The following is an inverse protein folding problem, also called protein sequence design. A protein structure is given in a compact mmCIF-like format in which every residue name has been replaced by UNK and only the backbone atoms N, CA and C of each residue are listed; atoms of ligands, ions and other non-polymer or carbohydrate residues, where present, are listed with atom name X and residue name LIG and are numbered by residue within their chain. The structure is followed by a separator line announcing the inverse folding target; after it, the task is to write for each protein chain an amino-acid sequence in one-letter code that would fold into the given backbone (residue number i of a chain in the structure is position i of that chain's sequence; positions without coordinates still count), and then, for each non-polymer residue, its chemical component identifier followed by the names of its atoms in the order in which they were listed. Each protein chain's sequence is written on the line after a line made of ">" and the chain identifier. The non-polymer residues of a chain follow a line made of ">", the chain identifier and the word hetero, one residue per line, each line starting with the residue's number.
data_IF_276087204495
#
_entry.id   IF_276087204495
#
_cell.length_a   1.000
_cell.length_b   1.000
_cell.length_c   1.000
_cell.angle_alpha   90.00
_cell.angle_beta   90.00
_cell.angle_gamma   90.00
#
_symmetry.space_group_name_H-M   'P 1'
#
loop_
_entity.id
_entity.type
_entity.pdbx_description
1 polymer ?
#
# COMPACT_ATOMS: atom_id res chain seq x y z
N UNK A 1 -39.94 -35.39 -2.73
CA UNK A 1 -38.93 -35.00 -1.81
C UNK A 1 -37.94 -33.61 -2.72
N UNK A 2 -38.11 -32.55 -2.87
CA UNK A 2 -36.63 -31.71 -3.21
C UNK A 2 -35.54 -31.62 -2.92
N UNK A 3 -34.67 -31.91 -2.92
CA UNK A 3 -33.25 -32.06 -2.70
C UNK A 3 -33.04 -30.50 -3.93
N UNK A 4 -32.37 -29.34 -3.23
CA UNK A 4 -32.18 -27.94 -3.84
C UNK A 4 -31.56 -26.99 -2.90
N UNK A 5 -30.16 -27.41 -2.14
CA UNK A 5 -29.55 -26.67 -1.71
C UNK A 5 -28.92 -25.57 -2.24
N UNK A 6 -28.89 -24.53 -2.08
CA UNK A 6 -28.52 -23.41 -2.55
C UNK A 6 -26.90 -23.10 -2.34
N UNK A 7 -26.32 -22.99 -3.21
CA UNK A 7 -24.62 -22.91 -3.29
C UNK A 7 -24.44 -21.55 -2.24
N UNK A 8 -24.62 -21.59 -1.22
CA UNK A 8 -24.10 -19.66 -0.90
C UNK A 8 -22.75 -19.51 -1.47
N UNK A 9 -22.54 -18.80 -2.82
CA UNK A 9 -21.29 -18.34 -3.10
C UNK A 9 -20.52 -17.30 -1.30
N UNK A 10 -19.75 -18.32 -1.29
CA UNK A 10 -18.65 -17.58 -0.58
C UNK A 10 -18.17 -16.54 -0.94
N UNK A 11 -18.29 -15.37 -0.32
CA UNK A 11 -17.64 -14.09 -0.95
C UNK A 11 -16.62 -14.43 -0.45
N UNK A 12 -15.74 -14.38 -1.22
CA UNK A 12 -14.02 -14.26 -0.68
C UNK A 12 -13.94 -12.77 -0.12
N UNK A 13 -13.49 -12.54 0.90
CA UNK A 13 -13.09 -11.96 1.76
C UNK A 13 -12.47 -11.40 1.37
N UNK A 14 -11.84 -10.39 0.93
CA UNK A 14 -10.24 -9.90 0.58
C UNK A 14 -9.45 -9.96 1.84
N UNK A 15 -8.29 -11.13 1.78
CA UNK A 15 -7.67 -11.52 3.01
C UNK A 15 -7.30 -9.57 3.75
N UNK A 16 -7.93 -9.47 4.66
CA UNK A 16 -7.83 -8.20 5.44
C UNK A 16 -6.32 -8.21 5.60
N UNK A 17 -6.00 -7.06 5.01
CA UNK A 17 -4.58 -6.73 4.98
C UNK A 17 -3.96 -6.69 6.77
N UNK A 18 -2.92 -6.92 7.35
CA UNK A 18 -2.90 -6.47 8.40
C UNK A 18 -3.20 -4.77 8.82
N UNK A 19 -2.71 -4.68 7.87
CA UNK A 19 -3.21 -2.59 8.14
C UNK A 19 -4.17 -1.71 7.95
N UNK A 20 -5.43 -2.86 7.15
CA UNK A 20 -6.97 -2.88 7.23
C UNK A 20 -7.51 -2.83 8.70
N UNK A 21 -6.74 -3.45 9.72
CA UNK A 21 -7.86 -3.56 10.82
C UNK A 21 -7.45 -2.30 11.95
N UNK A 22 -5.57 -1.75 10.98
CA UNK A 22 -5.36 -0.62 11.83
C UNK A 22 -6.23 0.75 11.13
N UNK A 23 -6.40 0.96 9.98
CA UNK A 23 -7.02 1.53 9.25
C UNK A 23 -8.61 1.72 9.76
N UNK A 24 -8.78 0.86 10.21
CA UNK A 24 -10.81 0.56 10.64
C UNK A 24 -11.15 1.25 11.88
N UNK A 25 -9.96 1.18 12.75
CA UNK A 25 -10.11 2.50 14.23
C UNK A 25 -9.33 3.89 13.69
N UNK A 26 -9.21 4.14 13.01
CA UNK A 26 -9.44 6.08 12.88
C UNK A 26 -10.79 6.11 13.01
N UNK A 27 -10.81 7.78 13.54
CA UNK A 27 -12.20 8.43 13.96
C UNK A 27 -12.25 9.62 13.09
N UNK A 28 -10.62 10.01 12.27
CA UNK A 28 -11.01 11.62 12.23
C UNK A 28 -10.94 10.94 10.23
N UNK A 29 -11.90 12.20 9.79
CA UNK A 29 -12.30 12.02 8.35
C UNK A 29 -11.61 12.35 7.30
N UNK A 30 -10.48 13.08 8.05
CA UNK A 30 -9.44 13.26 6.80
C UNK A 30 -8.54 12.08 6.67
N UNK A 31 -7.94 11.68 8.38
CA UNK A 31 -7.21 10.31 8.35
C UNK A 31 -7.66 9.02 7.53
N UNK A 32 -9.09 9.19 7.52
CA UNK A 32 -9.64 8.22 6.98
C UNK A 32 -9.64 8.25 5.46
N UNK A 33 -9.82 9.37 5.01
CA UNK A 33 -9.51 9.58 3.74
C UNK A 33 -8.63 9.23 2.76
N UNK A 34 -7.39 9.88 4.07
CA UNK A 34 -5.82 9.39 3.29
C UNK A 34 -5.38 8.02 3.08
N UNK A 35 -5.71 7.10 4.08
CA UNK A 35 -5.73 6.05 4.54
C UNK A 35 -6.38 4.87 3.40
N UNK A 36 -7.64 5.57 3.03
CA UNK A 36 -8.42 4.69 1.61
C UNK A 36 -7.65 4.90 0.27
N UNK A 37 -7.30 5.94 0.08
CA UNK A 37 -6.61 6.63 -0.90
C UNK A 37 -5.35 5.88 -0.87
N UNK A 38 -4.42 5.15 0.02
CA UNK A 38 -3.23 4.75 0.37
C UNK A 38 -3.61 3.25 0.04
N UNK A 39 -4.80 2.95 0.68
CA UNK A 39 -5.26 1.07 0.16
C UNK A 39 -5.58 1.51 -1.32
N UNK A 40 -6.91 2.14 -2.06
CA UNK A 40 -6.54 2.02 -3.13
C UNK A 40 -5.81 1.58 -4.26
N UNK A 41 -4.53 2.93 -3.85
CA UNK A 41 -3.25 2.84 -4.71
C UNK A 41 -2.18 1.38 -4.11
N UNK A 42 -2.21 1.22 -3.00
CA UNK A 42 -1.37 0.07 -2.93
C UNK A 42 -2.07 -1.29 -3.25
N UNK A 43 -3.57 -1.43 -3.82
CA UNK A 43 -4.07 -2.57 -4.26
C UNK A 43 -3.74 -2.49 -5.34
N UNK A 44 -3.86 -1.11 -6.20
CA UNK A 44 -3.76 -0.94 -7.69
C UNK A 44 -2.12 -1.43 -7.96
N UNK A 45 -1.27 -1.19 -7.40
CA UNK A 45 0.31 -0.94 -7.47
C UNK A 45 0.58 -2.69 -7.26
N UNK A 46 -0.32 -3.76 -6.27
CA UNK A 46 0.23 -5.18 -6.22
C UNK A 46 -0.88 -5.47 -6.78
N UNK A 47 -1.47 -5.37 -7.52
CA UNK A 47 -2.54 -5.61 -8.95
C UNK A 47 -1.82 -5.66 -10.37
N UNK A 48 -0.55 -4.54 -10.25
CA UNK A 48 -0.05 -3.76 -11.42
C UNK A 48 0.87 -4.97 -12.12
N UNK A 49 1.16 -5.11 -13.78
CA UNK A 49 1.36 -6.21 -14.07
C UNK A 49 3.08 -5.60 -14.58
N UNK A 50 3.80 -4.73 -13.94
CA UNK A 50 5.13 -4.37 -13.89
C UNK A 50 5.36 -5.71 -12.47
N UNK A 51 6.11 -5.93 -12.76
CA UNK A 51 7.06 -6.73 -11.47
C UNK A 51 7.54 -5.60 -10.35
N UNK A 52 7.91 -5.20 -10.88
CA UNK A 52 9.00 -3.89 -10.08
C UNK A 52 7.82 -3.07 -9.56
N UNK A 53 6.60 -2.56 -9.77
CA UNK A 53 5.61 -1.78 -9.26
C UNK A 53 4.90 -3.02 -8.29
N UNK A 54 4.92 -4.37 -8.56
CA UNK A 54 4.17 -4.93 -7.78
C UNK A 54 5.02 -5.51 -6.43
N UNK A 55 6.26 -5.38 -6.57
CA UNK A 55 7.37 -6.08 -5.74
C UNK A 55 7.59 -4.69 -4.45
N UNK A 56 7.75 -3.68 -5.08
CA UNK A 56 7.41 -2.48 -4.34
C UNK A 56 6.37 -2.19 -3.54
N UNK A 57 5.53 -2.38 -4.04
CA UNK A 57 4.17 -2.25 -3.50
C UNK A 57 4.17 -3.23 -1.94
N UNK A 58 4.25 -4.43 -1.94
CA UNK A 58 4.64 -5.74 -1.07
C UNK A 58 5.84 -5.11 -0.23
N UNK A 59 6.56 -4.83 -0.63
CA UNK A 59 7.55 -4.40 0.33
C UNK A 59 7.63 -3.46 1.08
N UNK A 60 6.62 -2.29 0.88
CA UNK A 60 6.16 -1.03 1.58
C UNK A 60 5.14 -1.75 2.41
N UNK A 61 4.40 -2.73 1.95
CA UNK A 61 3.17 -3.15 3.06
C UNK A 61 3.80 -3.57 4.32
N UNK A 62 5.31 -4.90 4.16
CA UNK A 62 5.94 -5.18 4.60
C UNK A 62 7.07 -4.54 5.89
N UNK A 63 6.95 -3.29 5.49
CA UNK A 63 7.97 -2.25 6.35
C UNK A 63 6.59 -1.54 6.94
N UNK A 64 5.69 -0.94 6.73
CA UNK A 64 4.61 -0.54 7.44
C UNK A 64 4.27 -1.32 8.31
N UNK A 65 4.34 -2.66 8.72
CA UNK A 65 4.08 -3.72 9.15
C UNK A 65 4.91 -4.00 10.56
N UNK A 66 6.14 -3.84 9.61
CA UNK A 66 7.78 -3.89 10.74
C UNK A 66 7.93 -2.32 11.61
N UNK A 67 7.19 -1.07 10.87
CA UNK A 67 7.22 -0.13 11.58
C UNK A 67 6.28 -0.02 12.73
N UNK A 68 5.14 -0.43 12.66
CA UNK A 68 4.11 -0.50 13.53
C UNK A 68 4.76 -1.44 14.58
N UNK A 69 5.22 -2.61 14.40
CA UNK A 69 5.78 -3.40 15.55
C UNK A 69 6.91 -3.18 16.15
N UNK A 70 7.44 -1.87 15.89
CA UNK A 70 8.42 -1.32 16.35
C UNK A 70 9.84 -2.44 16.37
N UNK A 71 9.56 -2.98 14.61
CA UNK A 71 11.13 -3.60 13.87
C UNK A 71 11.88 -2.44 13.67
N UNK A 72 11.18 -1.69 13.12
CA UNK A 72 11.83 -0.85 12.31
C UNK A 72 11.72 0.45 12.82
N UNK A 73 12.39 2.03 12.61
CA UNK A 73 11.80 3.50 13.28
C UNK A 73 11.88 4.00 12.13
N UNK A 74 11.31 5.16 12.64
CA UNK A 74 11.15 6.10 11.45
C UNK A 74 12.23 6.38 10.14
N UNK A 75 13.58 6.31 10.76
CA UNK A 75 14.64 6.64 9.74
C UNK A 75 14.97 5.45 9.17
N UNK A 76 14.80 4.35 9.86
CA UNK A 76 14.81 3.26 8.99
C UNK A 76 13.57 3.05 7.74
N UNK A 77 12.74 3.60 7.76
CA UNK A 77 11.20 3.33 6.74
C UNK A 77 11.97 4.62 5.66
N UNK A 78 12.11 5.94 6.14
CA UNK A 78 12.56 7.05 5.14
C UNK A 78 13.42 6.78 4.63
N UNK A 79 14.95 6.32 4.74
CA UNK A 79 15.81 5.32 4.05
C UNK A 79 15.92 4.40 3.05
N UNK A 80 14.05 3.76 3.11
CA UNK A 80 13.81 2.75 2.73
C UNK A 80 12.65 3.55 1.36
N UNK A 81 12.28 4.41 1.65
CA UNK A 81 11.37 5.06 0.50
C UNK A 81 12.61 6.11 -0.07
N UNK A 82 13.26 6.29 0.34
CA UNK A 82 14.34 7.02 -0.58
C UNK A 82 14.70 6.33 -1.02
N UNK A 83 15.10 5.17 -1.15
CA UNK A 83 16.13 3.96 -1.71
C UNK A 83 14.69 3.70 -2.85
N UNK A 84 14.07 3.26 -2.84
CA UNK A 84 13.02 3.17 -3.39
C UNK A 84 12.43 4.22 -4.50
N UNK A 85 12.47 5.37 -4.13
CA UNK A 85 12.54 6.27 -5.12
C UNK A 85 13.45 6.36 -6.01
N UNK A 86 14.32 6.10 -5.61
CA UNK A 86 16.23 6.45 -6.75
C UNK A 86 15.75 5.15 -7.64
N UNK A 87 15.56 4.35 -7.23
CA UNK A 87 15.39 2.56 -8.03
C UNK A 87 14.19 2.95 -9.12
N UNK A 88 13.08 3.19 -8.46
CA UNK A 88 11.85 3.92 -9.73
C UNK A 88 12.12 4.75 -10.82
N UNK A 89 12.86 5.68 -9.78
CA UNK A 89 13.38 6.67 -11.01
C UNK A 89 13.99 6.33 -12.30
N UNK A 90 14.88 5.96 -11.64
CA UNK A 90 15.81 5.17 -12.94
C UNK A 90 14.70 3.97 -13.91
N UNK A 91 13.96 3.31 -13.45
CA UNK A 91 13.15 2.40 -14.13
C UNK A 91 12.28 2.72 -14.73
N UNK A 92 11.15 4.47 -14.55
CA UNK A 92 10.25 5.32 -14.93
C UNK A 92 11.15 5.89 -16.33
N UNK A 93 12.17 6.20 -16.19
CA UNK A 93 12.69 7.28 -17.18
C UNK A 93 13.45 6.16 -18.36
N UNK A 94 13.54 4.83 -18.25
CA UNK A 94 13.64 3.96 -19.41
C UNK A 94 12.32 3.42 -20.10
N UNK A 95 11.16 3.79 -19.38
CA UNK A 95 9.85 3.63 -20.02
C UNK A 95 8.92 4.54 -21.35
N UNK A 96 8.55 3.75 -21.79
CA UNK A 96 7.59 4.90 -22.45
C UNK A 96 6.66 5.72 -21.64
N UNK A 97 6.23 7.13 -22.23
CA UNK A 97 5.67 8.12 -21.55
C UNK A 97 4.37 7.34 -20.99
N UNK A 98 3.27 6.91 -21.26
CA UNK A 98 2.37 6.16 -20.62
C UNK A 98 2.80 4.89 -19.99
N UNK A 99 3.94 4.51 -19.55
CA UNK A 99 3.87 3.70 -18.59
C UNK A 99 4.97 4.08 -17.50
N UNK A 100 5.30 5.48 -17.77
CA UNK A 100 6.30 6.49 -17.15
C UNK A 100 5.01 7.01 -16.23
N UNK A 101 3.95 7.62 -16.81
CA UNK A 101 2.89 8.14 -15.97
C UNK A 101 1.85 7.07 -14.99
N UNK A 102 2.16 5.80 -15.33
CA UNK A 102 1.54 5.42 -14.20
C UNK A 102 2.36 4.82 -13.37
N UNK A 103 3.51 4.30 -13.48
CA UNK A 103 4.74 3.82 -12.50
C UNK A 103 5.09 5.21 -11.63
N UNK A 104 5.00 6.45 -11.96
CA UNK A 104 5.16 7.86 -11.30
C UNK A 104 3.71 7.79 -10.36
N UNK A 105 2.28 7.40 -11.00
CA UNK A 105 1.31 7.77 -10.10
C UNK A 105 0.80 6.32 -9.08
N UNK A 106 1.75 5.34 -9.41
CA UNK A 106 1.08 3.90 -8.81
C UNK A 106 2.45 3.84 -7.87
N UNK A 107 3.29 4.28 -7.77
CA UNK A 107 4.57 3.43 -7.30
C UNK A 107 5.12 5.24 -6.34
N UNK A 108 5.57 6.41 -6.94
CA UNK A 108 5.75 7.41 -6.47
C UNK A 108 5.07 7.63 -5.65
N UNK A 109 3.64 8.03 -5.81
CA UNK A 109 2.79 8.53 -5.16
C UNK A 109 2.47 8.00 -4.12
N UNK A 110 2.56 6.74 -4.24
CA UNK A 110 2.17 5.90 -3.56
C UNK A 110 2.80 5.75 -1.99
N UNK A 111 4.47 5.93 -2.35
CA UNK A 111 5.61 6.31 -1.83
C UNK A 111 5.49 7.39 -0.90
N UNK A 112 5.19 8.18 -1.85
CA UNK A 112 4.66 9.62 -1.24
C UNK A 112 3.37 9.80 0.20
N UNK A 113 2.44 9.08 -0.01
CA UNK A 113 1.19 9.43 0.78
C UNK A 113 1.80 8.53 2.22
N UNK A 114 2.77 7.23 1.86
CA UNK A 114 2.87 6.51 3.13
C UNK A 114 4.08 7.52 3.66
N UNK A 115 4.73 7.76 3.40
CA UNK A 115 5.94 8.68 3.97
C UNK A 115 5.41 9.89 4.84
N UNK A 116 4.12 10.80 4.37
CA UNK A 116 3.97 12.07 4.57
C UNK A 116 2.61 12.16 5.26
N UNK A 117 1.39 10.74 5.11
CA UNK A 117 0.40 10.84 5.80
C UNK A 117 0.39 9.26 6.73
N UNK A 118 0.52 8.15 6.25
CA UNK A 118 0.50 6.74 6.99
C UNK A 118 1.01 6.75 7.76
N UNK A 119 2.51 6.92 8.05
CA UNK A 119 3.73 6.75 8.94
C UNK A 119 3.59 7.77 10.19
N UNK A 120 3.41 9.10 9.95
CA UNK A 120 3.25 10.01 11.35
C UNK A 120 1.68 9.75 11.84
N UNK A 121 0.95 9.28 11.41
CA UNK A 121 -0.66 8.22 11.59
C UNK A 121 0.31 7.01 12.40
N UNK A 122 0.66 6.26 12.41
CA UNK A 122 1.33 4.93 12.64
C UNK A 122 2.17 4.83 13.63
N UNK A 123 2.66 6.25 13.66
CA UNK A 123 3.81 6.61 14.89
C UNK A 123 2.80 7.10 15.97
N UNK A 124 2.00 7.78 15.70
CA UNK A 124 1.14 8.71 16.77
C UNK A 124 0.23 7.95 17.64
N UNK A 125 -0.04 6.50 16.87
CA UNK A 125 -0.77 5.42 17.43
C UNK A 125 0.06 4.37 18.43
N UNK A 126 1.54 4.62 18.14
CA UNK A 126 2.15 2.89 19.09
C UNK A 126 2.69 4.23 20.28
#
# INVERSE_FOLDING_TARGET
>A
MPSGGKGKRRKISPRKSELDSVFGQLSDESTAAAMKEFQDLLVQAKGDTSALIRQNAQELERRLVLLKERKIDKEDFDYFVENQKRDLRVFIDSQPAQAQERAEKLTLHLLGVAATKVVPILIAMI
#
